data_IF_242813276372
#
_entry.id   IF_242813276372
#
_cell.length_a   1.000
_cell.length_b   1.000
_cell.length_c   1.000
_cell.angle_alpha   90.00
_cell.angle_beta   90.00
_cell.angle_gamma   90.00
#
_symmetry.space_group_name_H-M   'P 1'
#
loop_
_entity.id
_entity.type
_entity.pdbx_description
1 polymer ?
#
# COMPACT_ATOMS: atom_id res chain seq x y z
N UNK A 1 18.28 -14.84 15.92
CA UNK A 1 17.08 -15.52 16.93
C UNK A 1 15.95 -15.24 16.01
N UNK A 2 15.09 -15.97 15.82
CA UNK A 2 13.87 -15.50 15.41
C UNK A 2 12.95 -15.22 16.33
N UNK A 3 12.39 -13.93 15.52
CA UNK A 3 11.51 -13.19 16.42
C UNK A 3 10.29 -14.23 16.86
N UNK A 4 9.91 -13.84 18.33
CA UNK A 4 8.98 -14.83 18.43
C UNK A 4 7.78 -13.64 18.53
N UNK A 5 6.91 -13.68 17.38
CA UNK A 5 5.50 -13.61 17.35
C UNK A 5 5.22 -13.46 18.73
N UNK A 6 5.04 -12.40 19.65
CA UNK A 6 4.13 -12.64 20.71
C UNK A 6 2.82 -12.33 20.03
N UNK A 7 1.91 -12.90 19.96
CA UNK A 7 0.22 -12.71 19.47
C UNK A 7 0.32 -12.96 20.94
N UNK A 8 -0.49 -11.52 20.99
CA UNK A 8 -1.23 -11.31 22.10
C UNK A 8 -2.23 -12.36 22.08
N UNK A 9 -2.19 -13.45 22.78
CA UNK A 9 -3.40 -14.46 23.11
C UNK A 9 -4.13 -13.80 24.31
N UNK A 10 -4.80 -13.05 23.77
CA UNK A 10 -5.63 -12.34 25.28
C UNK A 10 -6.94 -13.66 24.48
N UNK A 11 -6.61 -15.09 25.30
CA UNK A 11 -7.60 -15.84 25.60
C UNK A 11 -8.23 -14.91 26.95
N UNK A 12 -9.16 -14.38 26.50
CA UNK A 12 -10.01 -13.85 27.73
C UNK A 12 -10.29 -15.25 28.35
N UNK A 13 -9.55 -15.54 29.54
CA UNK A 13 -10.16 -16.82 30.30
C UNK A 13 -11.02 -15.74 31.14
N UNK A 14 -12.18 -15.72 30.83
CA UNK A 14 -13.27 -14.82 31.72
C UNK A 14 -12.97 -15.96 33.46
N UNK A 15 -12.71 -15.29 34.36
CA UNK A 15 -12.93 -15.57 35.61
C UNK A 15 -13.89 -16.02 35.69
N UNK A 16 -13.95 -17.56 35.96
CA UNK A 16 -15.17 -18.53 35.99
C UNK A 16 -15.83 -18.33 37.38
N UNK A 17 -15.23 -17.69 38.05
CA UNK A 17 -16.06 -16.99 39.85
C UNK A 17 -16.88 -15.90 38.94
N UNK A 18 -17.37 -15.33 37.68
CA UNK A 18 -18.20 -14.24 37.96
C UNK A 18 -19.03 -14.40 36.66
N UNK A 19 -19.93 -15.36 37.04
CA UNK A 19 -20.85 -16.39 36.65
C UNK A 19 -22.33 -15.11 35.87
N UNK A 20 -22.07 -13.93 36.90
CA UNK A 20 -23.23 -12.64 36.93
C UNK A 20 -22.57 -11.28 36.22
N UNK A 21 -21.40 -11.43 35.54
CA UNK A 21 -20.92 -10.10 34.53
C UNK A 21 -21.83 -10.58 33.32
N UNK A 22 -22.22 -9.00 32.75
CA UNK A 22 -22.35 -9.16 31.83
C UNK A 22 -21.70 -8.57 30.77
N UNK A 23 -21.65 -9.19 29.63
CA UNK A 23 -20.69 -8.33 28.82
C UNK A 23 -21.19 -7.51 27.35
N UNK A 24 -20.78 -6.68 27.29
CA UNK A 24 -21.55 -5.84 26.10
C UNK A 24 -20.10 -5.39 25.20
N UNK A 25 -20.12 -6.17 23.68
CA UNK A 25 -19.26 -5.73 22.74
C UNK A 25 -19.98 -4.82 21.74
N UNK A 26 -19.18 -3.35 20.75
CA UNK A 26 -19.18 -2.63 20.66
C UNK A 26 -18.29 -2.66 19.20
N UNK A 27 -18.71 -2.69 18.46
CA UNK A 27 -18.01 -1.94 17.29
C UNK A 27 -19.32 -1.56 15.90
N UNK A 28 -18.72 -0.35 14.95
CA UNK A 28 -19.15 0.27 13.89
C UNK A 28 -18.93 -0.24 12.51
N UNK A 29 -18.59 -1.74 12.89
CA UNK A 29 -18.11 -2.19 11.62
C UNK A 29 -17.89 -3.90 11.55
N UNK A 30 -18.88 -4.60 11.74
CA UNK A 30 -18.50 -5.93 11.89
C UNK A 30 -19.18 -6.95 10.56
N UNK A 31 -18.68 -7.62 10.00
CA UNK A 31 -19.08 -8.09 8.62
C UNK A 31 -19.21 -9.25 9.49
N UNK A 32 -20.85 -9.87 8.72
CA UNK A 32 -21.39 -11.00 9.15
C UNK A 32 -20.54 -12.30 9.83
N UNK A 33 -19.76 -12.79 8.97
CA UNK A 33 -18.71 -13.57 9.10
C UNK A 33 -17.92 -13.45 10.18
N UNK A 34 -17.14 -12.40 10.47
CA UNK A 34 -16.08 -11.48 11.63
C UNK A 34 -17.35 -12.11 12.76
N UNK A 35 -18.41 -11.48 12.69
CA UNK A 35 -19.33 -11.27 13.82
C UNK A 35 -19.49 -13.09 14.54
N UNK A 36 -20.01 -13.92 13.39
CA UNK A 36 -20.09 -15.39 13.48
C UNK A 36 -18.64 -16.05 14.77
N UNK A 37 -17.38 -15.19 13.87
CA UNK A 37 -16.23 -15.66 14.44
C UNK A 37 -16.16 -15.29 16.30
N UNK A 38 -16.47 -14.21 16.23
CA UNK A 38 -16.75 -13.53 17.97
C UNK A 38 -17.49 -14.17 18.65
N UNK A 39 -18.54 -15.13 17.96
CA UNK A 39 -19.51 -15.47 18.91
C UNK A 39 -19.27 -16.72 19.27
N UNK A 40 -18.53 -17.41 18.00
CA UNK A 40 -17.61 -18.92 18.62
C UNK A 40 -16.28 -18.78 19.67
N UNK A 41 -16.18 -17.78 19.44
CA UNK A 41 -14.07 -17.50 19.82
C UNK A 41 -14.48 -16.84 21.31
N UNK A 42 -15.28 -16.14 21.80
CA UNK A 42 -15.48 -15.56 22.56
C UNK A 42 -16.67 -15.81 24.22
N UNK A 43 -16.71 -17.33 23.61
CA UNK A 43 -17.70 -18.34 24.74
C UNK A 43 -19.24 -17.72 24.83
N UNK A 44 -19.81 -16.82 23.69
CA UNK A 44 -21.09 -15.71 24.48
C UNK A 44 -21.58 -16.52 25.06
N UNK A 45 -22.43 -16.31 26.14
CA UNK A 45 -23.85 -16.67 26.66
C UNK A 45 -24.54 -17.13 25.22
N UNK A 46 -25.16 -18.35 25.21
CA UNK A 46 -26.10 -19.08 24.15
C UNK A 46 -26.79 -17.97 24.02
N UNK A 47 -27.19 -17.72 22.76
CA UNK A 47 -28.40 -16.41 22.30
C UNK A 47 -27.88 -14.84 22.72
N UNK A 48 -26.76 -14.01 22.53
CA UNK A 48 -26.60 -12.68 22.92
C UNK A 48 -27.80 -12.03 22.21
N UNK A 49 -27.78 -10.60 22.99
CA UNK A 49 -29.01 -9.68 22.36
C UNK A 49 -27.84 -8.71 21.60
N UNK A 50 -28.17 -9.32 20.06
CA UNK A 50 -27.53 -8.49 19.43
C UNK A 50 -28.36 -7.57 18.59
N UNK A 51 -27.62 -5.94 18.33
CA UNK A 51 -28.66 -4.82 18.13
C UNK A 51 -27.68 -4.83 16.65
N UNK A 52 -28.52 -4.78 15.63
CA UNK A 52 -27.84 -4.25 14.43
C UNK A 52 -28.58 -2.90 13.94
N UNK A 53 -27.37 -2.16 13.32
CA UNK A 53 -28.17 -0.90 12.62
C UNK A 53 -27.11 -1.14 11.25
N UNK A 54 -27.96 -0.69 10.18
CA UNK A 54 -27.02 -0.54 9.11
C UNK A 54 -26.08 0.66 8.78
N UNK A 55 -25.04 -0.24 8.45
CA UNK A 55 -23.08 0.60 8.37
C UNK A 55 -23.43 1.67 7.40
N UNK A 56 -24.97 1.71 6.21
CA UNK A 56 -24.87 2.44 5.01
C UNK A 56 -24.98 3.88 5.63
N UNK A 57 -24.19 4.77 4.24
CA UNK A 57 -23.97 6.24 4.65
C UNK A 57 -24.33 6.96 3.62
N UNK A 58 -26.03 7.55 3.69
CA UNK A 58 -27.09 7.80 2.66
C UNK A 58 -26.66 8.90 1.72
N UNK A 59 -25.67 9.77 2.76
CA UNK A 59 -24.97 10.65 1.51
C UNK A 59 -23.79 10.66 1.24
N UNK A 60 -23.20 9.60 1.34
CA UNK A 60 -21.92 8.78 0.75
C UNK A 60 -21.65 8.52 -0.57
N UNK A 61 -21.22 9.23 -1.75
CA UNK A 61 -20.62 8.81 -3.31
C UNK A 61 -20.14 7.67 -3.37
N UNK A 62 -19.87 6.55 -3.82
CA UNK A 62 -18.69 5.55 -4.34
C UNK A 62 -18.24 5.80 -5.48
N UNK A 63 -17.29 5.34 -6.08
CA UNK A 63 -16.67 5.17 -7.30
C UNK A 63 -15.27 4.90 -7.39
N UNK A 64 -15.07 4.09 -8.55
CA UNK A 64 -14.01 3.06 -8.83
C UNK A 64 -13.07 3.72 -10.04
N UNK A 65 -11.86 3.62 -10.17
CA UNK A 65 -10.83 4.83 -11.50
C UNK A 65 -9.66 3.52 -11.33
N UNK A 66 -9.61 3.18 -12.58
CA UNK A 66 -8.02 2.36 -12.84
C UNK A 66 -7.23 3.32 -12.81
N UNK A 67 -5.88 3.16 -11.70
CA UNK A 67 -4.91 3.37 -12.02
C UNK A 67 -4.23 3.39 -13.66
N UNK A 68 -4.10 4.30 -13.76
CA UNK A 68 -3.19 4.43 -15.31
C UNK A 68 -1.42 4.08 -14.68
N UNK A 69 -0.82 3.12 -15.45
CA UNK A 69 0.45 2.78 -15.02
C UNK A 69 0.42 2.39 -13.65
N UNK A 70 -0.15 2.01 -13.39
CA UNK A 70 -0.35 1.53 -11.66
C UNK A 70 0.35 2.06 -10.56
N UNK A 71 0.22 1.69 -9.42
CA UNK A 71 0.67 2.77 -8.26
C UNK A 71 2.03 3.28 -8.16
N UNK A 72 2.79 3.23 -8.88
CA UNK A 72 3.59 4.11 -8.50
C UNK A 72 3.79 5.62 -9.74
N UNK A 73 2.34 5.63 -10.33
CA UNK A 73 2.68 6.44 -10.90
C UNK A 73 1.44 7.90 -10.64
N UNK A 74 1.93 8.94 -9.67
CA UNK A 74 1.58 9.17 -8.78
C UNK A 74 0.81 10.62 -9.90
N UNK A 75 1.04 10.75 -11.42
CA UNK A 75 -0.27 11.56 -12.17
C UNK A 75 -1.23 11.59 -11.97
N UNK A 76 -1.96 10.31 -11.51
CA UNK A 76 -2.97 9.50 -11.42
C UNK A 76 -3.63 11.04 -9.88
N UNK A 77 -3.07 11.39 -9.34
CA UNK A 77 -3.48 12.81 -8.38
C UNK A 77 -3.73 13.60 -8.64
N UNK A 78 -3.22 14.24 -10.24
CA UNK A 78 -3.23 15.07 -11.04
C UNK A 78 -4.78 15.36 -10.51
N UNK A 79 -6.16 15.27 -10.67
CA UNK A 79 -6.93 15.76 -10.73
C UNK A 79 -7.35 16.20 -8.98
N UNK A 80 -6.80 16.08 -8.18
CA UNK A 80 -6.85 16.96 -7.06
C UNK A 80 -6.39 18.48 -6.96
N UNK A 81 -5.24 18.74 -8.16
CA UNK A 81 -5.11 19.88 -7.61
C UNK A 81 -4.53 20.50 -9.39
N UNK A 82 -5.84 21.24 -9.89
CA UNK A 82 -5.88 21.58 -11.16
C UNK A 82 -4.28 22.36 -11.93
N UNK A 83 -3.98 22.55 -13.06
CA UNK A 83 -2.81 23.07 -13.60
C UNK A 83 -3.33 24.15 -13.69
N UNK A 84 -4.40 25.54 -12.77
CA UNK A 84 -4.61 26.67 -13.05
C UNK A 84 -5.39 26.68 -11.95
N UNK A 85 -4.63 26.42 -10.84
CA UNK A 85 -5.58 26.41 -9.37
C UNK A 85 -4.76 28.09 -8.83
N UNK A 86 -5.83 28.83 -8.68
CA UNK A 86 -5.40 30.16 -8.50
C UNK A 86 -6.71 30.63 -6.77
N UNK A 87 -6.53 31.18 -6.27
CA UNK A 87 -7.05 31.72 -5.33
C UNK A 87 -8.16 33.04 -6.35
N UNK A 88 -9.62 32.51 -5.88
CA UNK A 88 -10.09 31.67 -4.34
C UNK A 88 -10.90 30.30 -4.73
N UNK A 89 -10.14 30.04 -5.24
CA UNK A 89 -10.43 28.11 -4.95
C UNK A 89 -10.02 27.60 -4.34
N UNK A 90 -11.06 27.02 -3.77
CA UNK A 90 -10.90 26.20 -2.47
C UNK A 90 -10.11 24.54 -2.74
N UNK A 91 -9.95 24.04 -1.97
CA UNK A 91 -9.39 22.60 -2.49
C UNK A 91 -10.10 22.17 -1.33
N UNK A 92 -10.76 20.94 -1.70
CA UNK A 92 -12.01 19.86 -0.81
C UNK A 92 -11.16 19.42 0.52
N UNK A 93 -11.48 18.76 1.57
CA UNK A 93 -10.80 18.26 2.89
C UNK A 93 -10.54 17.28 2.58
N UNK A 94 -9.54 16.46 1.68
CA UNK A 94 -9.17 15.02 1.32
C UNK A 94 -8.19 14.32 2.46
N UNK A 95 -8.53 12.66 2.45
CA UNK A 95 -8.31 11.96 3.08
C UNK A 95 -7.67 11.04 2.05
N UNK A 96 -6.38 10.62 2.31
CA UNK A 96 -5.79 9.82 1.15
C UNK A 96 -4.96 8.50 1.66
N UNK A 97 -5.61 7.31 1.21
CA UNK A 97 -4.94 6.40 2.12
C UNK A 97 -3.92 5.51 1.18
N UNK A 98 -2.65 5.10 1.38
CA UNK A 98 -1.61 4.04 1.16
C UNK A 98 -1.39 3.17 1.00
N UNK A 99 -1.11 1.91 1.06
CA UNK A 99 -0.56 0.88 1.36
C UNK A 99 0.93 0.64 1.96
N UNK A 100 1.22 1.64 1.79
CA UNK A 100 2.76 1.61 2.26
C UNK A 100 3.45 2.87 2.81
N UNK A 101 3.85 2.97 3.84
CA UNK A 101 4.31 4.50 4.18
C UNK A 101 5.06 5.46 3.63
N UNK A 102 6.08 4.93 2.64
CA UNK A 102 7.22 5.29 1.51
C UNK A 102 5.91 6.53 0.26
N UNK A 103 5.07 5.89 0.09
CA UNK A 103 3.90 5.83 -0.89
C UNK A 103 3.59 7.32 -0.38
N UNK A 104 3.04 7.43 1.03
CA UNK A 104 2.48 8.20 1.20
C UNK A 104 3.12 9.73 1.61
N UNK A 105 4.31 10.11 2.04
CA UNK A 105 5.67 11.00 1.85
C UNK A 105 5.52 11.74 0.36
N UNK A 106 5.76 10.53 -0.72
CA UNK A 106 5.88 10.73 -2.25
C UNK A 106 4.68 11.46 -2.74
N UNK A 107 3.61 10.95 -2.65
CA UNK A 107 2.25 11.79 -2.69
C UNK A 107 2.26 12.61 -2.12
N UNK A 108 2.22 13.04 -0.84
CA UNK A 108 2.56 14.63 -0.65
C UNK A 108 3.44 15.41 -1.13
N UNK A 109 4.75 15.26 -1.34
CA UNK A 109 5.50 16.14 -1.86
C UNK A 109 5.21 16.02 -3.64
N UNK A 110 4.28 15.50 -4.36
CA UNK A 110 3.88 15.68 -5.38
C UNK A 110 2.80 16.21 -5.64
N UNK A 111 1.86 16.30 -4.72
CA UNK A 111 0.74 16.95 -4.44
C UNK A 111 0.67 18.37 -4.01
N UNK A 112 1.92 18.32 -3.01
CA UNK A 112 2.75 20.08 -3.18
C UNK A 112 3.23 20.88 -3.97
N UNK A 113 3.92 19.76 -4.77
CA UNK A 113 4.42 20.48 -5.89
C UNK A 113 3.25 21.21 -7.07
N UNK A 114 2.31 20.36 -7.04
CA UNK A 114 1.46 20.91 -8.05
C UNK A 114 0.88 21.94 -7.74
N UNK A 115 0.70 22.11 -6.37
CA UNK A 115 0.21 23.57 -5.51
C UNK A 115 1.24 25.40 -6.49
N UNK A 116 0.35 26.27 -6.66
CA UNK A 116 1.36 27.40 -7.05
C UNK A 116 2.90 27.73 -5.70
N UNK A 117 3.80 28.25 -6.62
CA UNK A 117 5.07 28.28 -6.02
C UNK A 117 4.75 28.60 -4.65
N UNK A 118 4.21 29.82 -4.26
CA UNK A 118 3.79 30.44 -3.13
C UNK A 118 2.98 30.01 -2.15
N UNK A 119 2.32 28.55 -2.42
CA UNK A 119 1.53 27.53 -1.45
C UNK A 119 2.33 26.27 -1.51
N UNK A 120 3.28 26.26 -1.54
CA UNK A 120 4.42 24.78 -1.61
C UNK A 120 4.92 24.81 -0.52
N UNK A 121 4.85 23.84 0.14
CA UNK A 121 5.90 23.62 1.62
C UNK A 121 4.83 24.77 2.41
N UNK A 122 4.18 25.13 2.81
CA UNK A 122 3.22 25.62 3.63
C UNK A 122 2.48 24.75 4.59
N UNK A 123 2.22 23.34 3.93
CA UNK A 123 1.33 22.79 5.05
C UNK A 123 -0.32 22.49 4.73
N UNK A 124 -0.38 22.41 3.14
CA UNK A 124 -1.58 22.33 2.88
C UNK A 124 -1.87 20.91 2.51
N UNK A 125 -0.97 20.34 2.12
CA UNK A 125 -0.54 18.99 1.88
C UNK A 125 0.22 17.90 2.56
N UNK A 126 0.01 16.97 3.69
CA UNK A 126 0.83 16.41 4.30
C UNK A 126 0.74 15.13 4.16
N UNK A 127 1.69 13.98 4.59
CA UNK A 127 1.78 13.02 4.96
C UNK A 127 1.48 12.47 6.35
N UNK A 128 1.15 11.52 6.36
CA UNK A 128 1.06 10.79 8.01
C UNK A 128 0.83 9.25 8.40
N UNK A 129 1.90 9.20 9.06
CA UNK A 129 2.26 7.63 9.34
C UNK A 129 3.19 6.99 10.46
N UNK A 130 2.98 5.97 10.99
CA UNK A 130 3.62 5.85 12.44
C UNK A 130 5.01 6.18 12.86
N UNK A 131 5.64 6.06 11.43
CA UNK A 131 7.32 6.56 11.81
C UNK A 131 7.53 7.76 11.75
N UNK A 132 6.54 8.64 11.86
CA UNK A 132 6.70 10.10 12.36
C UNK A 132 6.76 10.50 13.41
N UNK A 133 7.35 11.50 14.13
CA UNK A 133 7.33 12.00 15.44
C UNK A 133 5.73 11.91 15.84
N UNK A 134 5.80 11.84 17.32
CA UNK A 134 4.68 12.03 17.80
C UNK A 134 4.05 13.24 17.78
N UNK A 135 5.11 14.27 18.02
CA UNK A 135 4.58 15.99 17.77
C UNK A 135 4.89 16.11 16.03
N UNK A 136 5.02 15.59 15.44
CA UNK A 136 4.40 16.03 14.10
C UNK A 136 3.01 15.39 14.00
N UNK A 137 3.05 14.29 14.15
CA UNK A 137 1.62 13.66 14.17
C UNK A 137 0.99 14.27 14.85
N UNK A 138 0.77 14.71 16.17
CA UNK A 138 -0.24 15.91 17.02
C UNK A 138 -0.33 16.73 16.35
N UNK A 139 0.61 17.56 15.55
CA UNK A 139 0.18 18.59 14.93
C UNK A 139 -0.20 18.59 13.61
N UNK A 140 0.13 17.55 12.68
CA UNK A 140 -0.53 17.56 11.68
C UNK A 140 -2.21 17.01 11.55
N UNK A 141 -2.16 16.18 12.57
CA UNK A 141 -3.28 15.85 13.11
C UNK A 141 -4.14 16.93 13.66
N UNK A 142 -3.58 18.08 14.31
CA UNK A 142 -4.37 19.14 14.82
C UNK A 142 -4.44 20.22 13.82
N UNK A 143 -3.96 20.06 12.49
CA UNK A 143 -4.11 21.56 11.83
C UNK A 143 -5.10 20.71 10.60
N UNK A 144 -5.38 19.39 10.79
CA UNK A 144 -6.23 18.59 9.64
C UNK A 144 -7.39 18.71 9.77
N UNK A 145 -7.69 18.26 11.39
CA UNK A 145 -9.09 18.12 11.90
C UNK A 145 -9.63 19.61 12.29
N UNK A 146 -8.76 20.58 12.69
CA UNK A 146 -9.24 22.23 12.44
C UNK A 146 -9.89 22.54 11.20
N UNK A 147 -11.22 22.95 11.24
CA UNK A 147 -11.96 23.21 10.14
C UNK A 147 -11.17 24.57 9.99
N UNK A 148 -10.49 25.04 10.54
CA UNK A 148 -9.43 26.52 10.33
C UNK A 148 -8.46 26.15 9.78
N UNK A 149 -7.87 25.04 10.11
CA UNK A 149 -6.50 23.92 9.88
C UNK A 149 -5.90 24.58 8.84
N UNK A 150 -4.74 24.35 8.11
CA UNK A 150 -4.35 24.70 7.11
C UNK A 150 -4.00 23.48 6.35
N UNK A 151 -3.85 22.31 7.13
CA UNK A 151 -3.53 21.40 6.48
C UNK A 151 -5.26 20.27 5.85
N UNK A 152 -5.37 20.58 4.20
CA UNK A 152 -6.33 20.30 4.01
C UNK A 152 -6.59 18.65 2.91
N UNK A 153 -5.91 18.22 2.61
CA UNK A 153 -5.34 17.28 2.17
C UNK A 153 -3.99 16.02 2.94
N UNK A 154 -4.41 14.61 3.51
CA UNK A 154 -3.70 14.19 4.59
C UNK A 154 -4.01 12.75 3.79
N UNK A 155 -2.33 12.46 3.57
CA UNK A 155 -1.83 11.08 2.81
C UNK A 155 -1.24 10.40 3.86
N UNK A 156 -1.74 9.20 4.04
CA UNK A 156 -2.00 8.18 5.17
C UNK A 156 -1.48 6.70 5.21
N UNK A 157 -1.58 6.45 5.71
CA UNK A 157 -1.94 4.44 5.82
C UNK A 157 -2.51 4.02 6.72
N UNK A 158 -3.79 2.92 5.94
CA UNK A 158 -4.80 2.41 7.11
C UNK A 158 -4.71 2.71 8.49
N UNK A 159 -3.62 2.30 8.70
CA UNK A 159 -3.57 2.28 10.43
C UNK A 159 -3.75 3.75 11.03
N UNK A 160 -3.42 5.31 10.59
CA UNK A 160 -3.87 6.12 10.18
C UNK A 160 -5.09 6.37 10.56
N UNK A 161 -5.98 5.69 10.43
CA UNK A 161 -7.82 5.69 10.42
C UNK A 161 -8.59 4.74 10.96
N UNK A 162 -7.61 3.98 11.91
CA UNK A 162 -8.48 3.31 12.94
C UNK A 162 -9.15 4.04 14.41
N UNK A 163 -8.28 5.36 14.32
CA UNK A 163 -8.32 5.88 16.02
C UNK A 163 -8.66 7.33 15.06
N UNK A 164 -9.18 7.59 14.48
CA UNK A 164 -9.58 8.94 14.15
C UNK A 164 -10.84 9.52 13.90
N UNK A 165 -11.58 10.45 14.42
CA UNK A 165 -12.70 10.95 14.18
C UNK A 165 -12.25 12.00 13.71
N UNK A 166 -12.44 12.28 12.05
CA UNK A 166 -12.07 13.46 11.88
C UNK A 166 -13.50 14.03 11.16
N UNK A 167 -14.02 15.33 11.26
CA UNK A 167 -14.82 16.02 11.07
C UNK A 167 -14.99 16.78 10.07
N UNK A 168 -15.74 16.60 8.89
CA UNK A 168 -15.84 17.13 7.68
C UNK A 168 -14.81 17.28 6.32
N UNK A 169 -14.47 15.90 6.77
CA UNK A 169 -14.01 15.18 5.44
C UNK A 169 -14.83 15.31 4.01
N UNK A 170 -14.47 16.13 3.36
CA UNK A 170 -15.39 15.49 1.88
C UNK A 170 -15.28 14.81 1.10
N UNK A 171 -14.19 14.22 0.75
CA UNK A 171 -13.71 12.85 -0.02
C UNK A 171 -12.49 11.99 0.67
N UNK A 172 -12.77 11.02 0.30
CA UNK A 172 -12.00 9.76 0.88
C UNK A 172 -11.37 9.65 -0.14
N UNK A 173 -10.09 8.77 -0.63
CA UNK A 173 -9.42 8.54 -1.46
C UNK A 173 -8.56 6.90 -1.14
N UNK A 174 -8.86 5.40 -1.57
CA UNK A 174 -7.85 4.55 -0.89
C UNK A 174 -7.22 4.53 -2.34
N UNK A 175 -5.60 4.67 -2.66
CA UNK A 175 -4.87 4.96 -3.67
C UNK A 175 -4.34 3.22 -3.55
N UNK A 176 -4.79 2.36 -4.65
CA UNK A 176 -5.15 1.15 -4.88
C UNK A 176 -5.76 0.59 -4.10
N UNK A 177 -6.31 -0.75 -4.64
CA UNK A 177 -7.03 -1.58 -3.91
C UNK A 177 -6.69 -1.56 -2.51
N UNK A 178 -7.78 -1.76 -1.24
CA UNK A 178 -8.00 -2.31 -0.03
C UNK A 178 -7.38 -3.69 -0.01
N UNK A 179 -6.80 -3.96 0.70
CA UNK A 179 -6.70 -6.10 0.93
C UNK A 179 -7.83 -5.98 1.64
N UNK A 180 -8.59 -5.88 2.84
CA UNK A 180 -9.42 -5.98 3.05
C UNK A 180 -11.22 -5.16 2.93
N UNK A 181 -11.90 -5.01 2.70
CA UNK A 181 -13.44 -4.28 2.70
C UNK A 181 -13.25 -3.46 3.70
N UNK A 182 -13.43 -3.74 5.08
CA UNK A 182 -13.60 -3.10 6.10
C UNK A 182 -12.79 -1.43 6.32
N UNK A 183 -12.04 -1.52 5.46
CA UNK A 183 -10.88 -0.77 5.78
C UNK A 183 -11.79 0.70 4.81
N UNK A 184 -12.44 0.37 3.95
CA UNK A 184 -13.76 1.54 3.61
C UNK A 184 -14.54 2.14 4.00
N UNK A 185 -15.24 1.46 5.09
CA UNK A 185 -16.21 1.40 5.65
C UNK A 185 -16.55 2.50 6.92
N UNK A 186 -15.27 3.27 7.48
CA UNK A 186 -15.48 3.88 8.69
C UNK A 186 -15.48 5.04 8.82
N UNK A 187 -15.71 5.37 7.34
CA UNK A 187 -15.57 7.01 7.23
C UNK A 187 -16.83 7.65 6.77
N UNK A 188 -16.83 9.48 7.28
CA UNK A 188 -17.79 10.14 7.46
C UNK A 188 -17.59 10.98 6.32
N UNK A 189 -17.80 10.83 5.05
CA UNK A 189 -17.00 11.58 3.95
C UNK A 189 -18.49 12.26 2.76
N UNK A 190 -18.59 12.53 1.74
CA UNK A 190 -19.53 13.36 0.94
C UNK A 190 -19.10 12.31 -0.20
N UNK A 191 -17.72 11.61 -0.63
CA UNK A 191 -17.49 10.84 -1.90
C UNK A 191 -16.53 10.03 -0.93
N UNK A 192 -16.40 8.48 -2.05
CA UNK A 192 -15.14 8.02 -1.32
C UNK A 192 -14.84 6.82 -3.10
N UNK A 193 -13.37 7.52 -3.58
CA UNK A 193 -12.73 6.84 -4.49
C UNK A 193 -11.89 5.41 -3.97
N UNK A 194 -12.40 4.39 -4.51
CA UNK A 194 -11.12 3.46 -4.52
C UNK A 194 -10.39 3.21 -6.43
N UNK A 195 -9.03 3.77 -5.93
CA UNK A 195 -8.39 3.45 -7.01
C UNK A 195 -7.63 2.35 -7.26
N UNK A 196 -8.29 1.73 -8.45
CA UNK A 196 -7.71 0.15 -8.46
C UNK A 196 -6.53 0.18 -9.85
N UNK A 197 -5.58 -0.86 -9.19
CA UNK A 197 -4.54 -1.45 -9.73
C UNK A 197 -4.65 -2.34 -11.22
N UNK A 198 -4.06 -1.92 -12.42
CA UNK A 198 -4.82 -2.89 -13.55
C UNK A 198 -4.66 -3.74 -13.62
N UNK A 199 -4.04 -4.84 -12.80
CA UNK A 199 -3.97 -6.29 -12.60
C UNK A 199 -5.55 -6.42 -11.80
N UNK A 200 -6.22 -5.87 -11.40
CA UNK A 200 -7.26 -6.23 -10.73
C UNK A 200 -8.44 -5.82 -11.79
N UNK A 201 -8.39 -5.21 -12.78
CA UNK A 201 -9.34 -4.98 -13.73
C UNK A 201 -9.21 -6.05 -14.90
N UNK A 202 -7.77 -6.41 -14.75
CA UNK A 202 -8.03 -8.06 -15.79
C UNK A 202 -8.69 -8.82 -15.18
N UNK A 203 -8.64 -8.91 -13.84
CA UNK A 203 -9.70 -10.01 -13.29
C UNK A 203 -11.47 -10.22 -14.30
N UNK A 204 -11.74 -11.42 -14.44
CA UNK A 204 -12.68 -11.67 -14.83
C UNK A 204 -13.58 -11.77 -13.49
N UNK A 205 -14.20 -10.93 -13.10
CA UNK A 205 -15.43 -11.15 -12.17
C UNK A 205 -16.73 -12.37 -11.98
N UNK A 206 -16.51 -13.25 -13.20
CA UNK A 206 -17.64 -14.00 -13.39
C UNK A 206 -16.76 -15.40 -12.58
N UNK A 207 -15.44 -15.32 -12.69
CA UNK A 207 -14.62 -16.42 -11.94
C UNK A 207 -14.46 -16.35 -10.61
N UNK A 208 -14.83 -15.62 -9.97
CA UNK A 208 -14.74 -14.70 -8.25
C UNK A 208 -15.69 -16.13 -7.55
N UNK A 209 -15.33 -16.91 -7.02
CA UNK A 209 -15.76 -17.70 -5.80
C UNK A 209 -15.55 -17.32 -4.84
N UNK A 210 -16.53 -16.67 -3.93
CA UNK A 210 -16.84 -16.13 -2.94
C UNK A 210 -17.14 -16.93 -1.96
N UNK A 211 -16.45 -17.16 -0.54
CA UNK A 211 -16.72 -18.13 0.55
C UNK A 211 -17.76 -17.49 1.10
N UNK A 212 -18.86 -17.64 1.48
CA UNK A 212 -19.61 -17.24 2.40
C UNK A 212 -19.22 -16.88 4.14
N UNK A 213 -18.32 -17.69 4.39
CA UNK A 213 -17.76 -18.07 6.04
C UNK A 213 -16.52 -17.12 5.53
N UNK A 214 -15.78 -16.86 4.70
CA UNK A 214 -14.20 -15.94 4.68
C UNK A 214 -14.21 -15.61 3.02
N UNK A 215 -15.13 -14.63 3.35
CA UNK A 215 -14.98 -13.47 1.65
C UNK A 215 -13.91 -12.83 1.61
N UNK A 216 -13.01 -12.98 3.01
CA UNK A 216 -11.88 -11.83 3.38
C UNK A 216 -10.42 -12.93 2.52
N UNK A 217 -10.95 -14.08 2.67
CA UNK A 217 -9.71 -15.06 1.65
C UNK A 217 -9.11 -14.41 0.54
N UNK A 218 -7.50 -14.55 0.43
CA UNK A 218 -6.66 -14.06 -0.94
C UNK A 218 -7.10 -14.91 -2.07
N UNK A 219 -7.47 -14.64 -2.85
CA UNK A 219 -7.27 -15.26 -4.47
C UNK A 219 -6.53 -16.41 -4.34
N UNK A 220 -5.17 -16.64 -4.03
CA UNK A 220 -4.21 -17.36 -4.21
C UNK A 220 -4.06 -18.18 -2.79
N UNK A 221 -4.08 -19.60 -2.78
CA UNK A 221 -3.38 -20.17 -1.63
C UNK A 221 -1.96 -19.77 -1.73
N UNK A 222 -2.10 -19.00 -0.88
CA UNK A 222 -0.92 -18.47 -0.23
C UNK A 222 -0.34 -19.32 0.45
N UNK A 223 0.81 -19.94 0.02
CA UNK A 223 1.34 -20.71 1.27
C UNK A 223 1.58 -19.67 2.47
N UNK A 224 1.23 -19.91 3.86
CA UNK A 224 1.82 -19.29 4.92
C UNK A 224 2.98 -19.63 5.10
N UNK A 225 3.94 -20.35 4.20
CA UNK A 225 5.59 -19.83 4.68
C UNK A 225 6.24 -18.92 3.81
N UNK A 226 5.52 -18.51 2.81
CA UNK A 226 5.73 -17.20 2.16
C UNK A 226 6.32 -15.96 2.83
N UNK A 227 7.34 -15.70 3.43
CA UNK A 227 8.14 -14.86 4.10
C UNK A 227 7.07 -12.89 3.42
N UNK A 228 7.61 -12.91 2.60
CA UNK A 228 6.55 -11.55 1.80
C UNK A 228 5.60 -12.09 0.80
N UNK A 229 4.97 -12.14 1.01
CA UNK A 229 3.58 -11.83 0.27
C UNK A 229 3.31 -10.86 -0.37
N UNK A 230 3.37 -10.81 -1.76
CA UNK A 230 2.72 -9.26 -2.87
C UNK A 230 1.73 -9.14 -2.53
N UNK A 231 1.44 -7.72 -2.37
CA UNK A 231 -0.02 -7.32 -2.51
C UNK A 231 -1.03 -8.22 -3.25
N UNK A 232 -1.11 -8.12 -4.15
CA UNK A 232 -1.99 -8.98 -5.40
C UNK A 232 -1.91 -10.48 -4.13
N UNK A 233 -1.36 -11.44 -3.74
CA UNK A 233 -1.44 -13.02 -2.87
C UNK A 233 -2.37 -12.07 -1.94
N UNK A 234 -2.12 -10.93 -1.14
CA UNK A 234 -3.17 -10.64 0.29
C UNK A 234 -3.95 -10.10 0.03
N UNK A 235 -4.44 -9.86 -1.12
CA UNK A 235 -5.74 -8.91 -1.15
C UNK A 235 -6.64 -10.44 -1.30
N UNK A 236 -7.67 -9.77 -0.50
CA UNK A 236 -9.12 -10.41 -0.02
C UNK A 236 -9.72 -10.75 -1.26
N UNK A 237 -10.54 -11.98 -1.53
CA UNK A 237 -11.45 -11.87 -2.31
C UNK A 237 -12.52 -10.87 -2.84
N UNK A 238 -13.51 -10.86 -1.74
CA UNK A 238 -14.22 -9.99 -1.64
C UNK A 238 -13.75 -8.20 -1.86
N UNK A 239 -12.14 -7.73 -1.35
CA UNK A 239 -12.05 -6.82 -1.87
C UNK A 239 -11.89 -6.56 -3.58
N UNK A 240 -11.62 -7.74 -4.42
CA UNK A 240 -11.34 -7.47 -5.33
C UNK A 240 -12.62 -8.09 -6.04
N UNK A 241 -13.68 -8.61 -5.91
CA UNK A 241 -15.24 -8.56 -6.20
C UNK A 241 -16.00 -6.91 -5.98
N UNK A 242 -15.69 -6.30 -5.01
CA UNK A 242 -15.77 -5.31 -5.22
C UNK A 242 -15.22 -4.05 -6.21
N UNK A 243 -14.05 -4.26 -6.44
CA UNK A 243 -13.32 -3.76 -7.46
C UNK A 243 -14.15 -3.80 -8.88
N UNK A 244 -13.91 -5.45 -9.07
CA UNK A 244 -14.23 -5.41 -10.73
C UNK A 244 -15.77 -5.31 -11.25
N UNK A 245 -16.75 -6.11 -9.83
CA UNK A 245 -18.30 -6.17 -9.78
C UNK A 245 -18.63 -4.82 -10.82
N UNK A 246 -19.91 -5.31 -11.93
CA UNK A 246 -20.84 -3.86 -11.90
C UNK A 246 -22.08 -3.98 -11.32
N UNK A 247 -22.50 -4.86 -9.98
CA UNK A 247 -23.29 -4.28 -9.23
C UNK A 247 -22.98 -3.05 -8.49
N UNK A 248 -23.84 -2.34 -7.84
CA UNK A 248 -24.43 -1.15 -6.79
C UNK A 248 -23.04 -1.45 -5.60
N UNK A 249 -22.17 -0.92 -5.91
CA UNK A 249 -21.73 -1.15 -4.15
C UNK A 249 -22.18 -0.74 -3.19
N UNK A 250 -23.64 -0.14 -2.61
CA UNK A 250 -24.33 -0.44 -1.69
C UNK A 250 -25.04 -2.06 -1.83
N UNK A 251 -25.53 -2.53 -2.58
CA UNK A 251 -25.94 -3.62 -2.76
C UNK A 251 -24.86 -5.15 -2.30
N UNK A 252 -23.11 -4.56 -2.92
CA UNK A 252 -22.73 -4.96 -2.15
C UNK A 252 -21.88 -5.40 -0.89
N UNK A 253 -22.20 -4.29 -0.57
CA UNK A 253 -21.89 -4.24 0.88
C UNK A 253 -22.79 -4.13 2.14
N UNK A 254 -24.28 -4.36 1.51
CA UNK A 254 -25.31 -4.57 2.25
C UNK A 254 -25.45 -6.46 2.11
N UNK A 255 -24.79 -6.99 1.11
CA UNK A 255 -24.51 -8.50 1.20
C UNK A 255 -23.30 -8.81 1.88
N UNK A 256 -22.61 -8.04 2.08
CA UNK A 256 -21.03 -8.54 2.86
C UNK A 256 -20.98 -8.25 4.27
N UNK A 257 -22.13 -7.36 4.45
CA UNK A 257 -22.29 -7.01 5.92
C UNK A 257 -23.40 -7.96 6.70
N UNK A 258 -24.67 -8.46 5.83
CA UNK A 258 -25.81 -8.97 6.34
C UNK A 258 -26.29 -8.11 6.37
N UNK A 259 -26.80 -7.19 6.12
CA UNK A 259 -27.85 -5.92 6.05
C UNK A 259 -28.70 -5.92 5.35
N UNK A 260 -29.95 -6.60 5.62
CA UNK A 260 -30.97 -6.83 4.96
C UNK A 260 -32.34 -5.66 5.18
N UNK A 261 -31.79 -4.37 6.15
CA UNK A 261 -32.94 -3.17 6.21
C UNK A 261 -32.93 -2.78 5.08
N UNK A 262 -34.37 -1.44 5.39
CA UNK A 262 -34.82 -0.63 4.27
C UNK A 262 -33.49 0.44 3.64
N UNK A 263 -33.24 0.43 4.96
CA UNK A 263 -31.91 1.52 5.12
C UNK A 263 -30.68 1.17 4.59
N UNK A 264 -29.89 -0.16 4.10
CA UNK A 264 -29.12 -0.56 3.66
C UNK A 264 -28.58 -0.29 2.22
N UNK A 265 -29.93 0.33 1.45
CA UNK A 265 -29.54 0.69 -0.20
C UNK A 265 -29.79 2.48 -0.49
N UNK A 266 -30.42 2.83 0.72
CA UNK A 266 -30.97 3.97 0.62
C UNK A 266 -30.03 5.19 0.66
N UNK A 267 -30.15 6.41 -0.27
CA UNK A 267 -29.28 7.19 -0.45
C UNK A 267 -29.39 8.63 -0.66
N UNK A 268 -29.21 9.67 -0.37
CA UNK A 268 -29.74 11.31 -0.21
C UNK A 268 -29.27 11.74 -1.51
N UNK A 269 -27.78 11.22 -1.80
CA UNK A 269 -27.22 12.22 -2.54
C UNK A 269 -27.60 12.19 -4.26
N UNK A 270 -27.20 12.98 -4.88
CA UNK A 270 -27.62 13.01 -6.66
C UNK A 270 -26.92 11.46 -7.56
N UNK A 271 -25.83 11.12 -6.53
CA UNK A 271 -25.40 9.83 -7.12
C UNK A 271 -25.36 8.51 -6.18
N UNK A 272 -25.78 7.51 -6.18
CA UNK A 272 -25.44 6.42 -5.49
C UNK A 272 -23.90 6.17 -5.36
N UNK A 273 -23.88 5.52 -6.58
CA UNK A 273 -22.15 4.98 -6.95
C UNK A 273 -22.17 5.01 -8.41
N UNK A 274 -20.63 4.36 -8.91
CA UNK A 274 -20.38 4.64 -10.41
C UNK A 274 -20.38 3.23 -11.03
N UNK A 275 -21.72 2.34 -10.56
CA UNK A 275 -21.89 1.04 -10.87
C UNK A 275 -23.03 1.43 -12.52
N UNK A 276 -22.59 0.10 -13.39
CA UNK A 276 -23.57 0.24 -14.53
C UNK A 276 -24.73 -0.50 -14.22
N UNK A 277 -25.20 -0.92 -13.31
CA UNK A 277 -26.51 -1.10 -12.58
C UNK A 277 -27.37 0.09 -12.46
N UNK A 278 -27.52 1.48 -11.97
CA UNK A 278 -27.76 2.26 -12.34
C UNK A 278 -28.33 2.65 -13.81
N UNK A 279 -29.73 2.52 -14.08
CA UNK A 279 -29.77 2.27 -15.68
C UNK A 279 -30.30 3.90 -15.65
N UNK A 280 -29.90 4.48 -16.34
CA UNK A 280 -30.37 5.92 -16.77
C UNK A 280 -29.06 6.84 -16.10
N UNK A 281 -27.92 6.91 -15.39
CA UNK A 281 -27.10 7.32 -14.52
C UNK A 281 -25.99 8.15 -15.35
N UNK A 282 -26.02 9.70 -14.73
CA UNK A 282 -25.31 10.26 -15.46
C UNK A 282 -23.96 10.53 -14.74
N UNK A 283 -23.61 9.65 -13.75
CA UNK A 283 -22.03 9.92 -12.74
C UNK A 283 -21.42 9.91 -13.37
N UNK A 284 -20.68 11.35 -13.35
CA UNK A 284 -19.10 10.97 -14.20
C UNK A 284 -17.73 12.08 -12.53
N UNK A 285 -17.02 10.83 -12.59
CA UNK A 285 -16.20 11.00 -11.52
C UNK A 285 -15.37 12.21 -11.54
N UNK A 286 -15.28 12.78 -12.57
CA UNK A 286 -14.64 14.16 -12.98
C UNK A 286 -15.39 15.45 -11.96
N UNK A 287 -16.23 15.41 -12.10
CA UNK A 287 -17.12 16.15 -11.06
C UNK A 287 -17.13 16.17 -9.60
N UNK A 288 -16.70 15.11 -9.37
CA UNK A 288 -15.82 14.72 -8.14
C UNK A 288 -14.29 16.12 -7.37
N UNK A 289 -13.93 16.11 -8.70
CA UNK A 289 -12.22 16.99 -8.48
C UNK A 289 -12.46 18.04 -9.24
N UNK A 290 -11.05 19.20 -8.53
CA UNK A 290 -10.78 19.93 -9.73
C UNK A 290 -10.00 20.31 -10.35
N UNK A 291 -8.68 19.08 -10.60
CA UNK A 291 -7.97 18.90 -11.65
C UNK A 291 -8.47 17.96 -12.38
N UNK A 292 -8.42 17.45 -13.82
CA UNK A 292 -8.60 16.41 -14.51
C UNK A 292 -8.17 15.07 -14.20
N UNK A 293 -9.38 14.30 -14.51
CA UNK A 293 -8.83 12.81 -14.12
C UNK A 293 -7.41 12.44 -14.95
N UNK A 294 -6.45 11.84 -15.20
CA UNK A 294 -5.30 11.33 -15.51
C UNK A 294 -5.58 10.14 -16.75
N UNK A 295 -5.52 10.41 -17.90
CA UNK A 295 -5.79 9.32 -18.83
C UNK A 295 -4.95 9.23 -19.56
N UNK A 296 -4.73 7.37 -19.83
CA UNK A 296 -3.24 7.35 -20.25
C UNK A 296 -2.94 7.57 -21.95
N UNK A 297 -1.98 8.96 -21.73
CA UNK A 297 -1.45 8.94 -23.36
C UNK A 297 -1.11 8.06 -24.02
N UNK A 298 -1.77 7.36 -25.44
CA UNK A 298 -1.18 6.32 -25.99
C UNK A 298 0.34 6.27 -26.34
N UNK A 299 0.60 5.45 -25.57
CA UNK A 299 2.26 5.20 -25.36
C UNK A 299 2.86 5.33 -27.05
N UNK A 300 3.44 5.63 -28.11
CA UNK A 300 3.91 5.93 -28.84
C UNK A 300 5.13 4.78 -28.96
N UNK A 301 4.76 3.69 -29.55
CA UNK A 301 5.66 2.77 -29.51
C UNK A 301 7.16 3.25 -29.87
N UNK A 302 8.16 3.51 -28.22
CA UNK A 302 9.05 3.83 -28.41
C UNK A 302 10.19 2.55 -28.81
N UNK A 303 10.77 2.53 -29.70
CA UNK A 303 11.24 1.24 -30.42
C UNK A 303 12.09 0.76 -29.46
N UNK A 304 11.63 -0.94 -28.99
CA UNK A 304 12.42 -1.23 -28.05
C UNK A 304 13.91 -1.08 -27.59
N UNK A 305 14.17 -0.26 -27.09
CA UNK A 305 15.64 -0.45 -26.53
C UNK A 305 16.34 -1.84 -26.61
N UNK A 306 17.38 -2.11 -27.30
CA UNK A 306 17.50 -3.82 -27.00
C UNK A 306 18.05 -3.33 -25.17
N UNK A 307 17.60 -4.55 -24.51
CA UNK A 307 17.82 -4.43 -23.26
C UNK A 307 19.73 -5.02 -23.31
N UNK A 308 19.98 -3.87 -22.69
CA UNK A 308 21.89 -4.12 -22.49
C UNK A 308 21.11 -5.36 -20.94
N UNK A 309 22.27 -6.11 -21.15
CA UNK A 309 22.26 -6.97 -20.08
C UNK A 309 22.46 -6.72 -18.78
N UNK A 310 21.14 -6.59 -18.23
CA UNK A 310 21.18 -5.87 -16.84
C UNK A 310 21.95 -6.00 -15.84
N UNK A 311 22.32 -7.38 -15.76
CA UNK A 311 23.09 -8.09 -14.67
C UNK A 311 24.15 -8.60 -14.90
N UNK A 312 25.14 -8.64 -13.61
CA UNK A 312 26.41 -9.58 -13.76
C UNK A 312 26.64 -11.18 -14.10
N UNK A 313 27.29 -11.32 -15.15
CA UNK A 313 26.83 -12.81 -15.52
C UNK A 313 26.78 -13.96 -14.06
N UNK A 314 26.47 -14.77 -14.03
CA UNK A 314 25.86 -15.68 -13.11
C UNK A 314 26.87 -16.46 -12.33
N UNK A 315 28.15 -16.97 -13.38
CA UNK A 315 28.99 -17.08 -12.70
C UNK A 315 30.29 -16.46 -11.98
N UNK A 316 30.35 -15.16 -11.70
CA UNK A 316 30.87 -14.47 -11.23
C UNK A 316 30.66 -13.67 -10.03
N UNK A 317 29.26 -14.12 -9.88
CA UNK A 317 28.24 -13.75 -8.80
C UNK A 317 28.84 -14.01 -7.34
N UNK A 318 28.90 -15.57 -7.13
CA UNK A 318 29.28 -16.17 -6.07
C UNK A 318 30.97 -15.60 -5.18
N UNK A 319 31.45 -15.16 -6.29
CA UNK A 319 33.08 -14.99 -5.74
C UNK A 319 33.28 -13.59 -5.27
N UNK A 320 32.07 -12.51 -6.00
CA UNK A 320 31.97 -11.22 -5.49
C UNK A 320 30.98 -11.10 -4.00
N UNK A 321 30.02 -11.91 -3.72
CA UNK A 321 29.20 -12.30 -2.80
C UNK A 321 30.42 -12.67 -1.38
N UNK A 322 31.30 -13.32 -2.09
CA UNK A 322 32.43 -13.72 -1.61
C UNK A 322 33.22 -12.58 -0.15
N UNK A 323 34.06 -12.03 -1.48
CA UNK A 323 34.40 -10.99 -1.09
C UNK A 323 33.60 -9.82 -0.19
N UNK A 324 32.55 -9.35 -0.52
CA UNK A 324 31.62 -8.79 0.07
C UNK A 324 31.22 -9.19 1.25
N UNK A 325 30.77 -10.32 1.52
CA UNK A 325 30.76 -10.89 2.72
C UNK A 325 32.10 -10.81 3.53
N UNK A 326 33.19 -11.20 3.28
CA UNK A 326 35.07 -10.94 3.72
C UNK A 326 35.10 -9.52 4.26
N UNK A 327 34.37 -8.51 2.91
CA UNK A 327 35.03 -7.26 2.87
C UNK A 327 34.09 -6.63 4.70
N UNK A 328 33.21 -7.20 4.74
CA UNK A 328 32.02 -6.59 5.88
C UNK A 328 32.55 -6.89 6.98
N UNK A 329 32.98 -8.64 7.18
CA UNK A 329 33.35 -8.45 8.76
C UNK A 329 34.82 -7.92 8.72
N UNK A 330 35.31 -7.41 7.84
CA UNK A 330 36.64 -6.83 8.25
C UNK A 330 36.47 -5.41 8.56
N UNK A 331 35.65 -4.86 8.18
CA UNK A 331 35.63 -3.36 8.30
C UNK A 331 34.83 -3.27 9.72
N UNK A 332 33.70 -4.40 9.91
CA UNK A 332 33.32 -4.34 11.29
C UNK A 332 33.94 -4.56 12.42
N UNK A 333 35.11 -5.10 12.00
CA UNK A 333 36.11 -6.22 13.22
C UNK A 333 36.73 -4.68 13.51
N UNK A 334 36.89 -3.60 12.67
CA UNK A 334 37.83 -2.12 12.77
C UNK A 334 36.83 -1.39 13.33
N UNK A 335 35.87 -1.75 13.34
CA UNK A 335 34.58 -0.28 13.32
C UNK A 335 34.53 0.10 14.98
N UNK A 336 34.95 1.21 15.07
CA UNK A 336 34.84 1.08 16.62
C UNK A 336 33.80 1.51 17.57
N UNK A 337 32.35 1.34 16.91
CA UNK A 337 31.27 0.60 17.40
C UNK A 337 30.37 -1.13 17.25
N UNK A 338 31.69 -1.69 17.05
CA UNK A 338 31.86 -2.95 16.65
C UNK A 338 30.79 -3.61 17.67
N UNK A 339 31.17 -3.34 18.96
CA UNK A 339 30.62 -3.91 20.53
C UNK A 339 28.90 -3.89 20.06
N UNK A 340 28.75 -2.29 19.54
CA UNK A 340 26.85 -2.60 19.53
C UNK A 340 26.47 -2.08 18.52
N UNK A 341 26.84 -2.46 16.95
CA UNK A 341 26.55 -2.56 15.71
C UNK A 341 26.98 -4.03 15.85
N UNK A 342 25.79 -4.72 14.57
CA UNK A 342 26.57 -6.25 14.26
C UNK A 342 27.01 -5.99 12.89
N UNK A 343 27.64 -6.95 12.42
CA UNK A 343 27.92 -6.98 10.71
C UNK A 343 26.80 -6.56 9.52
N UNK A 344 25.69 -7.21 9.88
CA UNK A 344 24.81 -6.44 9.11
C UNK A 344 24.04 -5.14 9.43
N UNK A 345 24.43 -4.49 9.83
CA UNK A 345 24.48 -3.04 10.22
C UNK A 345 24.86 -2.36 8.94
N UNK A 346 26.07 -2.70 8.22
CA UNK A 346 26.97 -2.37 7.42
C UNK A 346 26.28 -2.69 5.91
N UNK A 347 26.38 -4.06 6.07
CA UNK A 347 26.02 -4.75 4.83
C UNK A 347 24.70 -6.42 5.16
N UNK A 348 23.55 -6.27 4.67
CA UNK A 348 22.23 -7.64 4.79
C UNK A 348 23.41 -8.42 3.69
N UNK A 349 22.61 -9.44 4.14
CA UNK A 349 22.62 -10.73 2.86
C UNK A 349 21.81 -10.63 1.38
N UNK A 350 20.84 -10.17 1.52
CA UNK A 350 20.00 -9.41 0.38
C UNK A 350 20.80 -8.28 -0.61
N UNK A 351 21.37 -7.37 0.62
CA UNK A 351 22.21 -6.32 -0.13
C UNK A 351 23.50 -6.32 -0.77
N UNK A 352 24.57 -7.62 -0.07
CA UNK A 352 25.19 -8.31 -0.73
C UNK A 352 25.18 -9.30 -2.30
N UNK A 353 24.12 -9.68 -2.23
CA UNK A 353 23.23 -10.22 -3.41
C UNK A 353 22.82 -9.27 -4.08
N UNK A 354 22.36 -8.23 -4.00
CA UNK A 354 21.69 -6.72 -5.25
C UNK A 354 23.11 -6.63 -5.69
N UNK A 355 24.13 -6.12 -5.25
CA UNK A 355 25.67 -5.82 -5.26
C UNK A 355 26.35 -6.56 -6.81
N UNK A 356 26.23 -7.83 -6.13
CA UNK A 356 26.67 -8.99 -6.87
C UNK A 356 25.78 -9.34 -7.93
N UNK A 357 24.84 -9.10 -7.92
CA UNK A 357 23.96 -8.79 -9.60
C UNK A 357 24.06 -8.23 -10.48
N UNK A 358 24.67 -7.00 -9.65
CA UNK A 358 24.37 -5.62 -10.67
C UNK A 358 25.25 -5.47 -11.97
N UNK A 359 24.85 -4.68 -12.61
CA UNK A 359 25.79 -5.03 -13.91
C UNK A 359 26.78 -3.68 -13.55
N UNK A 360 28.22 -4.15 -13.81
CA UNK A 360 29.42 -3.40 -13.66
C UNK A 360 29.28 -2.05 -14.05
N UNK A 361 28.76 -1.68 -15.48
CA UNK A 361 28.70 -0.47 -15.71
C UNK A 361 27.08 0.61 -14.92
N UNK A 362 26.61 -0.60 -14.49
CA UNK A 362 25.66 0.47 -13.51
C UNK A 362 26.38 1.04 -12.10
N UNK A 363 27.05 0.83 -11.41
CA UNK A 363 28.11 0.78 -10.81
C UNK A 363 29.29 1.61 -10.88
N UNK A 364 29.09 2.65 -10.81
CA UNK A 364 30.01 3.96 -11.44
C UNK A 364 30.12 5.28 -10.14
N UNK A 365 30.31 5.17 -9.23
CA UNK A 365 30.21 5.59 -8.31
C UNK A 365 29.90 5.24 -7.11
N UNK A 366 30.27 5.79 -5.72
CA UNK A 366 29.49 5.46 -4.36
C UNK A 366 28.12 5.90 -4.23
N UNK A 367 27.77 6.65 -4.77
CA UNK A 367 26.21 7.45 -4.64
C UNK A 367 25.37 6.37 -5.70
N UNK A 368 26.00 5.45 -6.76
CA UNK A 368 25.14 4.81 -7.48
C UNK A 368 25.01 3.60 -6.32
N UNK A 369 25.94 3.06 -5.62
CA UNK A 369 25.80 1.92 -4.75
C UNK A 369 24.58 2.33 -3.76
N UNK A 370 24.65 3.84 -3.19
CA UNK A 370 23.71 3.86 -1.91
C UNK A 370 22.38 4.16 -2.95
N UNK A 371 22.31 4.46 -4.07
CA UNK A 371 21.02 4.67 -4.11
C UNK A 371 20.39 2.91 -5.07
N UNK A 372 21.17 2.19 -5.24
CA UNK A 372 21.13 0.70 -5.55
C UNK A 372 20.50 0.33 -4.19
N UNK A 373 21.32 0.15 -3.23
CA UNK A 373 21.01 0.06 -1.85
C UNK A 373 19.48 0.65 -1.50
N UNK A 374 19.29 1.64 -1.67
CA UNK A 374 18.24 2.54 -0.91
C UNK A 374 18.98 2.34 0.20
N UNK A 375 20.28 3.64 0.65
CA UNK A 375 20.67 3.58 1.91
C UNK A 375 20.40 5.17 2.37
N UNK A 376 20.97 5.40 3.51
CA UNK A 376 20.68 6.46 4.20
C UNK A 376 21.96 7.28 3.68
N UNK A 377 22.51 8.69 3.38
CA UNK A 377 23.15 9.15 3.49
C UNK A 377 24.86 9.31 4.03
N UNK A 378 24.23 9.06 5.62
CA UNK A 378 25.13 8.98 6.68
C UNK A 378 25.68 7.70 6.85
N UNK A 379 24.84 6.08 5.77
CA UNK A 379 25.44 4.99 5.75
C UNK A 379 26.50 4.96 4.68
N UNK A 380 25.58 6.28 3.50
CA UNK A 380 26.83 6.54 2.71
C UNK A 380 28.66 7.02 2.66
N UNK A 381 28.18 8.15 3.68
CA UNK A 381 29.23 8.34 4.55
C UNK A 381 30.50 7.68 5.13
N UNK A 382 30.31 6.55 5.33
CA UNK A 382 30.44 5.56 5.89
C UNK A 382 31.20 4.26 4.87
N UNK A 383 30.36 4.24 4.17
CA UNK A 383 30.90 2.80 3.74
C UNK A 383 30.42 3.00 2.28
N UNK A 384 30.23 3.69 1.70
CA UNK A 384 29.34 3.35 0.76
C UNK A 384 30.96 3.87 -1.00
N UNK A 385 32.08 4.14 -0.46
CA UNK A 385 33.37 4.14 -1.30
C UNK A 385 33.87 3.08 -1.34
N UNK A 386 34.18 2.18 0.20
CA UNK A 386 35.15 1.21 0.57
C UNK A 386 34.12 0.18 -0.36
N UNK A 387 33.04 -0.07 -0.71
CA UNK A 387 31.73 -0.76 -1.54
C UNK A 387 32.76 -0.33 -2.79
N UNK A 388 32.22 0.79 -3.17
CA UNK A 388 32.39 0.71 -4.71
C UNK A 388 34.23 0.68 -4.97
N UNK A 389 34.92 0.68 -4.42
CA UNK A 389 36.64 0.31 -5.00
C UNK A 389 36.73 -0.79 -4.78
N UNK A 390 35.81 -1.89 -4.03
CA UNK A 390 36.04 -3.33 -3.84
C UNK A 390 35.03 -3.62 -4.74
N UNK A 391 33.94 -3.33 -5.68
CA UNK A 391 33.27 -3.90 -6.30
C UNK A 391 33.57 -3.41 -7.74
N UNK A 392 34.41 -2.35 -8.01
CA UNK A 392 34.76 -1.58 -9.69
C UNK A 392 36.30 -2.43 -9.33
N UNK A 393 37.17 -2.53 -8.50
CA UNK A 393 38.03 -3.27 -8.60
C UNK A 393 38.31 -4.58 -8.61
N UNK A 394 37.05 -5.41 -9.09
CA UNK A 394 36.49 -6.68 -8.74
C UNK A 394 36.91 -6.86 -10.30
N UNK A 395 37.85 -7.71 -10.84
CA UNK A 395 38.03 -8.55 -12.48
C UNK A 395 38.11 -9.90 -12.17
N UNK A 396 37.16 -10.15 -12.74
CA UNK A 396 36.20 -11.74 -13.09
C UNK A 396 37.51 -12.14 -13.48
N UNK A 397 38.03 -13.03 -12.73
CA UNK A 397 38.94 -14.05 -13.57
C UNK A 397 38.67 -14.70 -14.51
N UNK A 398 39.26 -13.95 -15.68
CA UNK A 398 39.36 -14.59 -16.93
C UNK A 398 39.58 -15.95 -16.81
N UNK A 399 38.52 -17.18 -16.88
CA UNK A 399 38.92 -18.17 -17.01
C UNK A 399 39.70 -18.61 -18.46
N UNK A 400 40.75 -18.65 -18.44
CA UNK A 400 41.82 -19.29 -19.90
C UNK A 400 40.88 -19.36 -20.78
N UNK A 401 40.25 -19.19 -22.10
CA UNK A 401 39.88 -19.87 -23.15
C UNK A 401 39.31 -21.32 -22.36
N UNK A 402 37.96 -21.07 -22.12
CA UNK A 402 36.94 -22.33 -22.14
C UNK A 402 36.97 -22.41 -23.59
N UNK A 403 37.62 -23.18 -24.53
CA UNK A 403 36.87 -24.02 -25.72
C UNK A 403 35.16 -24.09 -25.67
N UNK A 404 35.07 -22.96 -26.71
CA UNK A 404 33.72 -23.28 -26.57
C UNK A 404 33.33 -25.19 -26.99
N UNK A 405 33.21 -26.19 -25.94
CA UNK A 405 32.62 -27.38 -25.86
C UNK A 405 31.41 -27.80 -26.66
N UNK A 406 31.56 -28.06 -27.93
CA UNK A 406 30.45 -28.07 -28.76
C UNK A 406 28.99 -28.13 -27.95
N UNK A 407 28.43 -27.30 -28.33
CA UNK A 407 26.89 -27.37 -27.90
C UNK A 407 26.03 -28.13 -28.54
N UNK A 408 25.57 -29.26 -27.51
CA UNK A 408 24.68 -30.17 -28.08
C UNK A 408 23.49 -29.52 -28.94
N UNK A 409 23.36 -29.18 -30.06
CA UNK A 409 21.62 -29.13 -30.93
C UNK A 409 20.91 -29.83 -30.00
N UNK A 410 20.00 -29.73 -29.18
CA UNK A 410 18.94 -30.33 -28.68
C UNK A 410 18.20 -30.17 -30.16
N UNK A 411 18.19 -30.89 -30.80
CA UNK A 411 16.82 -31.26 -31.89
C UNK A 411 15.86 -31.52 -31.08
N UNK A 412 14.90 -30.76 -31.24
CA UNK A 412 12.95 -31.24 -30.90
C UNK A 412 12.44 -32.63 -31.77
N UNK A 413 12.71 -33.52 -31.51
CA UNK A 413 11.44 -34.21 -32.28
C UNK A 413 10.05 -33.78 -31.73
#
# INVERSE_FOLDING_TARGET
MPGQNHGYDYTLEAPSSNADTSLTLLSATVPSHIFNHINSSLALRPNPTVIRVSTNRPNLVYARHILVNGRHDLRNLDMIVPAAFHPPMRLPTLLIFFGVKIETSAAAQYIDSRLPDGLRGTGICRHYHAEMSRQYLDQVYSDFADPEGRTLILCATAGAGEDVDIPRIEGVITYGIAEEVTTKTQWDAAFCVSMIEPWVAEIDSSTLIIDSNDPDCPLQDISLTKKNPTKQERTGRASIHFAVSDECERVLKAAYYGDDSAEALYYTGRWCCDSKAHVGSTFELQKLFLGSIYEEQPVVPTAAKRRRNVYRPTRDRPLLEELLGRWRFDVHRNFHLRAVRPPTFILDAPDIKKLAMAAPDSINSAESITTLLKQTEEWAGLWADGLFKLVSGYTPVNGDDEEEGPRAKRRKA
#
